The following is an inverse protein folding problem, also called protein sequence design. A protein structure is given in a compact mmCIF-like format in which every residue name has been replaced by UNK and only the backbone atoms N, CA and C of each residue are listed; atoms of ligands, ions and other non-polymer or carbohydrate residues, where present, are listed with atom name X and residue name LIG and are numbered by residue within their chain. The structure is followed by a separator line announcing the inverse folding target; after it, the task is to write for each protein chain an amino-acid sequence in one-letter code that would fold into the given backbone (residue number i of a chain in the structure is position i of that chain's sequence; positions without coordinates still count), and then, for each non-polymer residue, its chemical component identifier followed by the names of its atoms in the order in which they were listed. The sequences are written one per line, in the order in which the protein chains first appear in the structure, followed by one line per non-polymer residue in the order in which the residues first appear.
data_IF_661317599277
#
_entry.id   IF_661317599277
#
_cell.length_a   1.000
_cell.length_b   1.000
_cell.length_c   1.000
_cell.angle_alpha   90.00
_cell.angle_beta   90.00
_cell.angle_gamma   90.00
#
_symmetry.space_group_name_H-M   'P 1'
#
loop_
_entity.id
_entity.type
_entity.pdbx_description
1 polymer ?
#
# COMPACT_ATOMS: atom_id res chain seq x y z
N UNK A 1 -11.11 17.64 10.64
CA UNK A 1 -10.65 17.29 12.15
C UNK A 1 -9.88 15.87 11.65
N UNK A 2 -8.93 15.44 11.64
CA UNK A 2 -8.20 14.13 11.82
C UNK A 2 -8.54 13.03 12.62
N UNK A 3 -9.35 12.23 11.83
CA UNK A 3 -9.42 11.17 12.46
C UNK A 3 -8.05 10.09 12.52
N UNK A 4 -7.17 10.60 13.07
CA UNK A 4 -6.16 9.70 13.07
C UNK A 4 -6.20 8.80 14.24
N UNK A 5 -6.34 7.48 14.15
CA UNK A 5 -6.51 6.59 15.57
C UNK A 5 -5.06 7.02 16.16
N UNK A 6 -5.09 7.23 17.48
CA UNK A 6 -4.04 7.58 18.44
C UNK A 6 -3.29 6.35 18.55
N UNK A 7 -3.45 5.48 18.04
CA UNK A 7 -2.61 3.95 18.30
C UNK A 7 -1.92 3.28 16.38
N UNK A 8 -2.34 4.53 15.26
CA UNK A 8 -1.51 4.15 14.60
C UNK A 8 -0.35 4.21 14.41
N UNK A 9 0.66 3.12 14.42
CA UNK A 9 2.30 3.71 14.01
C UNK A 9 2.13 5.45 12.89
N UNK A 10 2.86 6.15 13.30
CA UNK A 10 2.85 7.02 12.02
C UNK A 10 3.28 6.47 10.59
N UNK A 11 2.45 6.12 9.86
CA UNK A 11 2.80 4.95 8.71
C UNK A 11 3.65 5.81 7.72
N UNK A 12 3.55 7.17 7.54
CA UNK A 12 4.24 7.91 6.44
C UNK A 12 5.70 7.66 7.35
N UNK A 13 5.88 8.93 8.23
CA UNK A 13 7.17 9.03 9.01
C UNK A 13 8.04 7.78 8.97
N UNK A 14 7.25 6.72 8.96
CA UNK A 14 7.91 5.20 9.60
C UNK A 14 8.81 4.73 7.72
N UNK A 15 7.86 5.40 6.87
CA UNK A 15 8.37 4.34 5.23
C UNK A 15 9.87 4.93 5.47
N UNK A 16 10.31 6.25 6.02
CA UNK A 16 11.59 6.37 6.02
C UNK A 16 12.82 5.50 6.25
N UNK A 17 12.58 4.25 6.99
CA UNK A 17 12.98 3.46 7.97
C UNK A 17 13.05 2.40 7.24
N UNK A 18 12.31 1.80 6.27
CA UNK A 18 12.49 1.07 5.63
C UNK A 18 12.97 0.68 4.47
N UNK A 19 13.80 -0.18 4.14
CA UNK A 19 15.00 -0.60 3.45
C UNK A 19 14.85 -1.70 2.21
N UNK A 20 13.90 -2.42 2.74
CA UNK A 20 13.40 -3.59 1.80
C UNK A 20 12.71 -3.33 1.02
N UNK A 21 12.39 -4.13 -0.14
CA UNK A 21 11.32 -3.90 -1.19
C UNK A 21 9.86 -3.43 -0.43
N UNK A 22 9.26 -2.50 -1.16
CA UNK A 22 7.45 -2.36 -0.24
C UNK A 22 6.91 -2.75 -1.80
N UNK A 23 5.03 -3.40 -1.54
CA UNK A 23 4.40 -3.13 -2.23
C UNK A 23 3.48 -3.02 -1.47
N UNK A 24 2.82 -1.15 -1.81
CA UNK A 24 1.59 -1.01 -1.11
C UNK A 24 0.56 -1.12 -2.31
N UNK A 25 -0.24 -1.48 -1.42
CA UNK A 25 -1.97 -1.85 -2.41
C UNK A 25 -2.69 -0.90 -1.37
N UNK A 26 -3.40 -0.76 -2.53
CA UNK A 26 -4.92 0.43 -1.67
C UNK A 26 -5.90 0.21 -2.74
N UNK A 27 -7.59 0.14 -2.33
CA UNK A 27 -8.45 0.29 -3.10
C UNK A 27 -8.75 1.87 -3.64
N UNK A 28 -9.54 2.33 -4.50
CA UNK A 28 -9.89 3.24 -5.27
C UNK A 28 -11.07 4.20 -4.17
N UNK A 29 -11.94 3.08 -3.44
CA UNK A 29 -12.75 3.49 -2.67
C UNK A 29 -12.49 4.25 -0.80
N UNK A 30 -11.05 3.93 -0.53
CA UNK A 30 -10.34 3.97 0.66
C UNK A 30 -9.92 5.29 0.34
N UNK A 31 -10.16 6.55 1.53
CA UNK A 31 -10.01 7.27 2.15
C UNK A 31 -8.47 7.62 1.99
N UNK A 32 -7.81 8.13 0.59
CA UNK A 32 -6.25 8.97 1.09
C UNK A 32 -5.96 9.67 2.58
N UNK A 33 -6.78 9.87 3.00
CA UNK A 33 -5.98 10.81 4.60
C UNK A 33 -5.78 9.48 5.38
N UNK A 34 -6.35 8.19 5.36
CA UNK A 34 -6.16 6.72 6.14
C UNK A 34 -5.25 5.95 5.55
N UNK A 35 -5.33 6.42 4.06
CA UNK A 35 -4.19 5.35 3.33
C UNK A 35 -3.46 6.36 2.96
N UNK A 36 -2.37 6.61 2.56
CA UNK A 36 -1.61 7.84 1.87
C UNK A 36 -0.55 7.12 1.18
N UNK A 37 -0.93 6.09 0.40
CA UNK A 37 0.05 5.48 -0.26
C UNK A 37 0.87 6.33 -1.03
N UNK A 38 0.73 7.07 -1.95
CA UNK A 38 1.56 8.60 -2.57
C UNK A 38 2.62 8.89 -1.67
N UNK A 39 1.95 9.39 -0.46
CA UNK A 39 3.18 9.63 0.33
C UNK A 39 3.99 8.84 0.95
N UNK A 40 3.64 7.66 1.59
CA UNK A 40 4.36 6.94 2.06
C UNK A 40 5.43 6.45 0.82
N UNK A 41 4.93 6.10 -0.35
CA UNK A 41 5.97 6.02 -1.42
C UNK A 41 7.03 7.33 -1.23
N UNK A 42 6.58 8.50 -1.42
CA UNK A 42 7.65 9.69 -1.56
C UNK A 42 8.35 9.35 -0.39
N UNK A 43 8.49 9.20 1.17
CA UNK A 43 9.30 9.03 1.94
C UNK A 43 9.56 7.42 2.37
N UNK A 44 9.26 6.66 1.33
CA UNK A 44 10.29 5.62 1.02
C UNK A 44 11.62 5.61 1.25
N UNK A 45 12.45 5.31 1.70
CA UNK A 45 14.41 5.29 1.73
C UNK A 45 14.70 4.04 0.42
N UNK A 46 13.53 2.89 0.73
CA UNK A 46 13.96 1.81 -0.04
C UNK A 46 12.96 1.63 -1.25
N UNK A 47 12.88 0.55 -2.29
CA UNK A 47 11.91 0.62 -3.26
C UNK A 47 10.68 0.71 -3.07
N UNK A 48 9.60 1.52 -3.69
CA UNK A 48 8.63 1.30 -3.13
C UNK A 48 7.42 1.30 -4.59
N UNK A 49 6.77 0.29 -4.33
CA UNK A 49 5.58 0.10 -5.83
C UNK A 49 4.39 0.71 -5.25
N UNK A 50 3.09 1.44 -5.85
CA UNK A 50 1.69 1.59 -5.33
C UNK A 50 1.20 1.08 -6.49
N UNK A 51 0.03 0.67 -5.78
CA UNK A 51 -1.23 0.08 -6.67
C UNK A 51 -2.11 0.37 -6.23
N UNK A 52 -3.08 1.33 -6.60
CA UNK A 52 -4.42 2.13 -6.27
C UNK A 52 -5.13 1.00 -7.40
N UNK A 53 -6.32 0.11 -6.95
CA UNK A 53 -7.10 -0.67 -7.74
C UNK A 53 -8.36 -0.16 -7.66
N UNK A 54 -9.01 -0.44 -9.09
CA UNK A 54 -9.99 0.74 -9.30
C UNK A 54 -11.10 -0.19 -9.03
N UNK A 55 -12.59 0.70 -8.89
CA UNK A 55 -13.41 0.32 -8.29
C UNK A 55 -13.23 -0.93 -6.81
N UNK A 56 -12.61 -0.55 -5.88
CA UNK A 56 -12.18 -1.73 -4.98
C UNK A 56 -12.38 -0.79 -3.62
N UNK A 57 -13.11 -1.27 -2.48
CA UNK A 57 -13.30 -1.27 -1.52
C UNK A 57 -11.98 -1.55 -0.17
N UNK A 58 -11.99 -1.26 0.70
CA UNK A 58 -10.88 -1.83 1.97
C UNK A 58 -10.95 -3.05 2.37
N UNK A 59 -12.28 -4.28 1.51
CA UNK A 59 -12.25 -5.69 1.94
C UNK A 59 -11.61 -6.23 0.64
N UNK A 60 -11.15 -5.33 -0.20
CA UNK A 60 -11.19 -6.23 -1.88
C UNK A 60 -12.42 -6.69 -2.24
N UNK A 61 -13.62 -6.66 -2.07
CA UNK A 61 -14.97 -7.33 -2.32
C UNK A 61 -14.97 -7.35 -4.55
N UNK A 62 -15.03 -8.85 -4.57
CA UNK A 62 -15.09 -8.78 -5.65
C UNK A 62 -13.39 -8.44 -6.44
N UNK A 63 -12.60 -8.29 -5.81
CA UNK A 63 -10.90 -8.18 -6.49
C UNK A 63 -10.07 -8.74 -5.79
N UNK A 64 -10.71 -10.06 -5.03
CA UNK A 64 -9.73 -10.78 -4.68
C UNK A 64 -8.71 -11.74 -5.65
N UNK A 65 -8.53 -12.43 -6.84
CA UNK A 65 -8.58 -12.33 -7.25
C UNK A 65 -7.19 -11.33 -8.67
N UNK A 66 -7.52 -10.15 -8.59
CA UNK A 66 -7.02 -9.56 -8.90
C UNK A 66 -5.79 -8.98 -8.14
N UNK A 67 -6.16 -8.39 -6.83
CA UNK A 67 -5.69 -8.63 -5.52
C UNK A 67 -4.44 -9.24 -5.63
N UNK A 68 -4.67 -10.48 -5.50
CA UNK A 68 -3.91 -11.81 -5.43
C UNK A 68 -3.02 -12.25 -6.72
N UNK A 69 -3.10 -12.10 -8.40
CA UNK A 69 -2.62 -12.13 -9.03
C UNK A 69 -1.34 -10.96 -8.95
N UNK A 70 -1.75 -9.40 -8.51
CA UNK A 70 -0.91 -8.23 -8.74
C UNK A 70 0.07 -8.72 -7.34
N UNK A 71 -0.49 -9.25 -6.04
CA UNK A 71 0.90 -9.56 -4.75
C UNK A 71 1.72 -11.15 -5.76
N UNK A 72 1.37 -11.48 -6.13
CA UNK A 72 2.07 -13.10 -6.56
C UNK A 72 2.96 -12.12 -7.77
N UNK A 73 2.77 -11.61 -8.89
CA UNK A 73 3.33 -11.16 -9.65
C UNK A 73 4.92 -10.16 -9.31
N UNK A 74 4.33 -9.63 -8.53
CA UNK A 74 5.10 -9.18 -7.79
C UNK A 74 6.30 -9.05 -6.74
N UNK A 75 5.55 -11.01 -5.97
CA UNK A 75 6.87 -11.52 -5.43
C UNK A 75 8.01 -12.42 -6.13
N UNK A 76 7.08 -12.56 -7.58
CA UNK A 76 8.07 -13.00 -8.67
C UNK A 76 9.28 -12.15 -9.24
N UNK A 77 8.50 -10.80 -9.44
CA UNK A 77 9.51 -10.07 -9.75
C UNK A 77 10.41 -9.40 -8.87
N UNK A 78 10.01 -9.51 -7.78
CA UNK A 78 11.10 -8.96 -6.74
C UNK A 78 11.93 -10.05 -6.16
N UNK A 79 11.45 -10.96 -5.80
CA UNK A 79 12.19 -12.02 -4.96
C UNK A 79 12.72 -13.53 -5.87
N UNK A 80 12.09 -13.63 -6.82
CA UNK A 80 12.82 -14.47 -7.82
C UNK A 80 12.18 -15.76 -7.76
N UNK A 81 11.04 -15.99 -6.81
CA UNK A 81 10.41 -17.29 -6.11
C UNK A 81 9.46 -17.70 -7.43
#
# INVERSE_FOLDING_TARGET
MRFVSPNAPELVENAKRIKCPVLFIRGDQEPMENYPAERFKENCAGPCEVTIIANCDHFYVGAEERVSKIVVDWLIRTLGC
#
